data_IF_334809591487
#
_entry.id   IF_334809591487
#
_cell.length_a   1.000
_cell.length_b   1.000
_cell.length_c   1.000
_cell.angle_alpha   90.00
_cell.angle_beta   90.00
_cell.angle_gamma   90.00
#
_symmetry.space_group_name_H-M   'P 1'
#
loop_
_entity.id
_entity.type
_entity.pdbx_description
1 polymer ?
#
# COMPACT_ATOMS: atom_id res chain seq x y z
N UNK A 1 -7.61 -1.10 12.58
CA UNK A 1 -8.16 0.17 12.18
C UNK A 1 -7.27 1.35 11.49
N UNK A 2 -7.36 0.81 10.09
CA UNK A 2 -6.43 1.77 9.06
C UNK A 2 -7.57 2.86 8.86
N UNK A 3 -7.07 3.84 9.35
CA UNK A 3 -8.07 4.90 8.47
C UNK A 3 -7.16 5.49 7.47
N UNK A 4 -7.61 5.14 5.99
CA UNK A 4 -7.01 5.65 4.73
C UNK A 4 -6.72 7.18 4.69
N UNK A 5 -5.62 7.18 4.88
CA UNK A 5 -5.20 8.44 4.16
C UNK A 5 -4.59 8.86 2.59
N UNK A 6 -5.40 8.87 2.26
CA UNK A 6 -5.34 8.80 0.69
C UNK A 6 -5.53 10.40 0.19
N UNK A 7 -4.05 10.87 0.54
CA UNK A 7 -4.04 12.25 0.48
C UNK A 7 -2.65 12.27 -0.54
N UNK A 8 -3.43 12.60 -1.93
CA UNK A 8 -2.23 12.16 -3.08
C UNK A 8 -2.17 13.65 -3.23
N UNK A 9 -0.55 14.03 -2.16
CA UNK A 9 0.19 15.46 -2.99
C UNK A 9 1.26 15.19 -4.24
N UNK A 10 0.97 16.03 -4.73
CA UNK A 10 1.39 15.95 -6.00
C UNK A 10 2.81 16.48 -5.66
N UNK A 11 4.51 16.19 -6.12
CA UNK A 11 5.49 16.30 -5.81
C UNK A 11 6.24 17.07 -6.60
N UNK A 12 6.00 18.49 -6.18
CA UNK A 12 6.57 19.74 -6.93
C UNK A 12 8.12 20.23 -6.97
N UNK A 13 9.08 19.58 -7.23
CA UNK A 13 10.25 19.93 -7.66
C UNK A 13 10.72 21.65 -7.26
N UNK A 14 10.80 21.77 -6.18
CA UNK A 14 11.58 23.09 -6.13
C UNK A 14 13.35 23.95 -6.58
N UNK A 15 12.93 24.96 -6.47
CA UNK A 15 14.28 25.76 -6.54
C UNK A 15 13.49 26.63 -7.99
N UNK A 16 14.15 28.33 -7.25
CA UNK A 16 14.77 29.41 -6.02
C UNK A 16 14.32 30.30 -6.62
N UNK A 17 14.86 31.54 -5.96
CA UNK A 17 14.75 31.68 -4.69
C UNK A 17 14.12 33.00 -3.95
N UNK A 18 14.19 33.51 -2.71
CA UNK A 18 13.35 34.57 -1.78
C UNK A 18 13.19 36.06 -1.79
N UNK A 19 12.26 36.77 -1.67
CA UNK A 19 12.10 37.66 -1.68
C UNK A 19 10.86 38.07 -0.77
N UNK A 20 10.42 39.15 0.48
CA UNK A 20 9.75 39.88 0.91
C UNK A 20 8.68 39.47 2.48
N UNK A 21 9.42 39.64 3.18
CA UNK A 21 8.47 40.22 4.35
C UNK A 21 8.09 41.36 4.37
N UNK A 22 6.86 41.99 4.64
CA UNK A 22 6.44 42.03 6.07
C UNK A 22 5.48 41.34 6.83
N UNK A 23 5.29 41.38 8.45
CA UNK A 23 5.21 42.53 9.69
C UNK A 23 3.78 42.37 9.75
N UNK A 24 3.35 41.94 11.44
CA UNK A 24 2.53 42.65 12.15
C UNK A 24 1.23 42.51 11.96
N UNK A 25 0.41 41.51 13.31
CA UNK A 25 -0.68 42.02 13.62
C UNK A 25 -0.63 41.14 15.50
N UNK A 26 -0.69 41.78 16.45
CA UNK A 26 -0.62 41.13 17.76
C UNK A 26 -1.42 40.60 18.22
N UNK A 27 -1.79 39.69 19.10
CA UNK A 27 -2.39 39.66 20.18
C UNK A 27 -3.91 40.11 20.70
N UNK A 28 -4.44 39.09 21.33
CA UNK A 28 -5.17 39.14 22.74
C UNK A 28 -5.88 37.98 23.27
N UNK A 29 -4.91 37.28 24.47
CA UNK A 29 -5.65 37.29 26.00
C UNK A 29 -6.91 36.17 26.05
N UNK A 30 -6.92 35.30 26.94
CA UNK A 30 -7.15 34.83 28.24
C UNK A 30 -8.67 33.75 27.78
N UNK A 31 -8.65 32.93 28.64
CA UNK A 31 -8.52 32.39 29.85
C UNK A 31 -9.47 32.05 30.50
N UNK A 32 -9.13 31.14 31.64
CA UNK A 32 -10.25 29.78 32.69
C UNK A 32 -10.67 28.74 31.98
N UNK A 33 -10.22 27.78 32.93
CA UNK A 33 -10.30 27.41 33.96
C UNK A 33 -11.82 26.64 34.75
N UNK A 34 -11.61 25.74 34.61
CA UNK A 34 -12.88 24.57 35.41
C UNK A 34 -12.45 23.50 35.53
N UNK A 35 -12.21 22.78 36.73
CA UNK A 35 -12.03 21.49 37.27
C UNK A 35 -13.49 21.23 38.51
N UNK A 36 -14.09 20.43 37.94
CA UNK A 36 -14.40 19.44 39.33
C UNK A 36 -14.39 17.89 39.01
N UNK A 37 -14.04 17.44 40.03
CA UNK A 37 -14.41 15.61 40.34
C UNK A 37 -15.71 15.53 41.02
N UNK A 38 -15.40 14.22 40.68
CA UNK A 38 -16.94 13.60 41.40
C UNK A 38 -17.62 12.43 41.04
N UNK A 39 -16.76 11.15 42.44
CA UNK A 39 -16.70 9.74 42.31
C UNK A 39 -18.73 9.01 42.38
N UNK A 40 -18.35 7.67 42.10
CA UNK A 40 -19.47 6.83 42.94
C UNK A 40 -20.48 6.37 42.78
N UNK A 41 -21.49 5.43 42.12
CA UNK A 41 -21.74 4.42 42.42
C UNK A 41 -23.03 3.48 42.01
N UNK A 42 -22.47 2.09 41.78
CA UNK A 42 -23.43 1.05 41.60
C UNK A 42 -24.76 1.46 41.52
N UNK A 43 -25.56 0.73 40.27
CA UNK A 43 -27.24 0.25 40.35
C UNK A 43 -27.09 -0.97 39.43
N UNK A 44 -26.49 -1.85 39.63
CA UNK A 44 -27.35 -3.54 38.43
C UNK A 44 -28.98 -3.13 38.09
N UNK A 45 -29.29 -3.41 37.34
CA UNK A 45 -31.08 -3.41 36.89
C UNK A 45 -30.71 -4.74 35.94
N UNK A 46 -31.35 -6.05 36.31
CA UNK A 46 -32.11 -7.20 35.73
C UNK A 46 -32.48 -6.99 35.28
N UNK A 47 -33.17 -6.30 33.68
CA UNK A 47 -34.84 -6.73 33.01
C UNK A 47 -34.50 -8.10 32.15
N UNK A 48 -35.13 -9.29 32.73
CA UNK A 48 -35.41 -10.45 31.80
C UNK A 48 -36.59 -9.82 30.82
N UNK A 49 -36.81 -10.05 29.72
CA UNK A 49 -38.15 -10.26 28.64
C UNK A 49 -37.31 -10.83 27.79
N UNK A 50 -38.33 -11.35 25.96
CA UNK A 50 -38.07 -12.89 26.19
C UNK A 50 -37.56 -12.66 24.60
N UNK A 51 -36.84 -13.55 24.14
CA UNK A 51 -36.13 -14.01 22.76
C UNK A 51 -37.42 -14.66 21.80
N UNK A 52 -37.76 -13.74 20.99
CA UNK A 52 -37.96 -14.11 19.78
C UNK A 52 -37.44 -14.66 18.83
N UNK A 53 -37.77 -15.98 18.53
CA UNK A 53 -36.74 -16.68 17.38
C UNK A 53 -37.22 -15.84 16.48
N UNK A 54 -36.55 -15.52 15.53
CA UNK A 54 -36.87 -14.69 13.81
C UNK A 54 -35.61 -15.61 13.21
N UNK A 55 -36.42 -16.42 11.86
CA UNK A 55 -35.44 -17.24 11.50
C UNK A 55 -34.57 -16.75 11.03
N UNK A 56 -32.88 -17.52 10.68
CA UNK A 56 -31.90 -17.45 10.16
C UNK A 56 -32.35 -17.84 8.67
N UNK A 57 -32.38 -16.26 7.97
CA UNK A 57 -31.90 -16.51 6.53
C UNK A 57 -30.54 -16.43 6.62
N UNK A 58 -30.09 -17.89 5.77
CA UNK A 58 -28.82 -17.79 5.46
C UNK A 58 -28.67 -16.64 4.48
N UNK A 59 -27.61 -16.47 4.91
CA UNK A 59 -26.56 -14.91 3.74
C UNK A 59 -26.12 -16.12 3.08
N UNK A 60 -26.63 -15.92 1.96
CA UNK A 60 -25.97 -16.89 0.66
C UNK A 60 -24.55 -15.72 0.43
N UNK A 61 -23.68 -16.49 1.14
CA UNK A 61 -21.83 -16.19 0.59
C UNK A 61 -21.81 -16.84 -0.40
N UNK A 62 -22.28 -16.41 -1.61
CA UNK A 62 -21.84 -17.04 -3.00
C UNK A 62 -20.70 -16.56 -3.33
N UNK A 63 -19.55 -17.23 -3.53
CA UNK A 63 -18.25 -16.80 -3.58
C UNK A 63 -18.18 -15.71 -4.67
N UNK A 64 -18.00 -14.62 -4.80
CA UNK A 64 -17.83 -13.73 -6.02
C UNK A 64 -16.64 -14.33 -6.66
N UNK A 65 -17.79 -14.09 -8.61
CA UNK A 65 -16.85 -15.12 -9.53
C UNK A 65 -16.15 -14.09 -10.03
N UNK A 66 -14.59 -13.89 -9.39
CA UNK A 66 -13.57 -12.85 -9.98
C UNK A 66 -13.13 -13.76 -11.08
N UNK A 67 -13.18 -13.15 -12.70
CA UNK A 67 -12.58 -14.19 -13.51
C UNK A 67 -11.14 -14.30 -13.25
N UNK A 68 -11.05 -15.63 -13.02
CA UNK A 68 -10.25 -16.47 -12.87
C UNK A 68 -8.83 -16.25 -13.83
N UNK A 69 -8.40 -15.52 -14.40
CA UNK A 69 -7.29 -15.92 -15.64
C UNK A 69 -5.69 -17.06 -14.44
N UNK A 70 -4.91 -17.54 -15.79
CA UNK A 70 -4.35 -18.79 -14.75
C UNK A 70 -3.20 -17.77 -14.07
N UNK A 71 -2.62 -16.75 -14.35
CA UNK A 71 -1.86 -15.42 -13.50
C UNK A 71 -2.47 -15.61 -12.08
N UNK A 72 -3.99 -14.95 -11.82
CA UNK A 72 -4.91 -14.73 -10.90
C UNK A 72 -5.13 -16.36 -10.10
N UNK A 73 -5.10 -17.44 -10.61
CA UNK A 73 -5.04 -18.35 -9.56
C UNK A 73 -3.88 -19.04 -9.12
N UNK A 74 -2.56 -18.95 -9.96
CA UNK A 74 -1.33 -19.22 -9.56
C UNK A 74 -0.94 -17.76 -8.18
N UNK A 75 -1.61 -16.24 -8.64
CA UNK A 75 -1.43 -15.16 -7.12
C UNK A 75 -2.18 -15.58 -6.26
N UNK A 76 -3.71 -16.29 -6.41
CA UNK A 76 -4.22 -16.50 -5.26
C UNK A 76 -3.46 -17.81 -4.65
N UNK A 77 -2.88 -18.82 -5.01
CA UNK A 77 -2.44 -19.61 -4.41
C UNK A 77 -0.89 -19.33 -3.63
N UNK A 78 -0.57 -18.75 -4.02
CA UNK A 78 0.89 -17.67 -3.46
C UNK A 78 0.23 -17.29 -2.22
N UNK A 79 -0.37 -16.39 -2.50
CA UNK A 79 -0.98 -15.68 -0.90
C UNK A 79 -1.48 -15.99 -0.33
N UNK A 80 -2.11 -17.88 -0.40
CA UNK A 80 -3.05 -18.56 0.65
C UNK A 80 -2.11 -19.15 1.55
N UNK A 81 -0.40 -19.08 1.01
CA UNK A 81 0.98 -19.60 1.50
C UNK A 81 1.23 -18.65 2.98
N UNK A 82 1.54 -19.53 4.64
CA UNK A 82 1.44 -18.80 5.49
C UNK A 82 2.70 -17.66 5.25
N UNK A 83 2.75 -17.08 6.25
CA UNK A 83 3.74 -15.74 5.56
C UNK A 83 5.18 -16.11 5.90
N UNK A 84 5.57 -16.90 6.35
CA UNK A 84 6.95 -17.27 6.67
C UNK A 84 7.48 -18.36 5.18
N UNK A 85 6.19 -18.61 3.70
CA UNK A 85 6.55 -19.54 3.10
C UNK A 85 6.56 -18.78 1.54
N UNK A 86 5.25 -17.45 1.86
CA UNK A 86 4.86 -16.20 1.15
C UNK A 86 5.91 -15.71 0.20
N UNK A 87 6.12 -16.31 -1.13
CA UNK A 87 7.11 -15.51 -2.25
C UNK A 87 6.45 -14.36 -2.26
N UNK A 88 7.68 -12.94 -1.75
CA UNK A 88 6.65 -11.71 -2.08
C UNK A 88 7.55 -11.52 -3.23
N UNK A 89 8.45 -11.71 -4.34
CA UNK A 89 8.92 -11.56 -5.46
C UNK A 89 8.11 -12.76 -6.55
N UNK A 90 7.99 -13.45 -6.62
CA UNK A 90 6.73 -14.61 -7.06
C UNK A 90 5.66 -13.47 -7.19
N UNK A 91 5.01 -13.12 -5.88
CA UNK A 91 3.61 -12.78 -5.97
C UNK A 91 3.61 -11.49 -7.08
N UNK A 92 4.61 -10.46 -6.81
CA UNK A 92 5.03 -9.20 -7.37
C UNK A 92 4.61 -9.32 -8.88
N UNK A 93 5.21 -10.58 -8.90
CA UNK A 93 5.81 -10.90 -11.13
C UNK A 93 4.16 -11.74 -11.04
N UNK A 94 3.94 -12.21 -10.42
CA UNK A 94 2.59 -13.04 -11.31
C UNK A 94 1.39 -11.72 -11.20
N UNK A 95 1.85 -10.85 -10.31
CA UNK A 95 0.63 -9.13 -10.58
C UNK A 95 1.44 -8.84 -12.80
N UNK A 96 2.50 -8.67 -12.62
CA UNK A 96 2.85 -7.84 -13.29
C UNK A 96 2.72 -9.34 -14.94
N UNK A 97 2.44 -10.22 -14.77
CA UNK A 97 2.24 -11.66 -15.83
C UNK A 97 0.94 -11.51 -16.12
N UNK A 98 0.16 -10.89 -15.86
CA UNK A 98 -1.38 -10.37 -15.95
C UNK A 98 -1.41 -9.17 -17.43
N UNK A 99 -0.54 -7.98 -16.67
CA UNK A 99 -0.10 -7.43 -17.67
C UNK A 99 0.74 -7.62 -18.97
N UNK A 100 1.53 -8.75 -18.58
CA UNK A 100 2.30 -9.16 -19.66
C UNK A 100 2.88 -10.89 -19.70
N UNK A 101 1.66 -10.99 -20.79
CA UNK A 101 1.23 -12.83 -20.65
C UNK A 101 2.62 -13.58 -20.95
N UNK A 102 3.65 -12.91 -21.70
CA UNK A 102 4.67 -13.97 -21.89
C UNK A 102 5.69 -13.71 -21.17
N UNK A 103 5.97 -13.07 -20.24
CA UNK A 103 6.32 -13.00 -18.57
C UNK A 103 6.88 -14.13 -17.92
N UNK A 104 8.13 -14.84 -18.44
CA UNK A 104 8.89 -15.74 -17.23
C UNK A 104 8.99 -15.36 -15.68
N UNK A 105 8.07 -15.57 -14.87
CA UNK A 105 8.32 -15.58 -13.37
C UNK A 105 9.66 -16.18 -12.57
N UNK A 106 9.92 -17.48 -13.44
CA UNK A 106 10.77 -18.25 -13.17
C UNK A 106 12.19 -17.25 -13.77
N UNK A 107 12.17 -16.89 -14.47
CA UNK A 107 13.54 -16.29 -15.25
C UNK A 107 14.02 -14.99 -14.31
N UNK A 108 12.92 -14.05 -13.53
CA UNK A 108 13.27 -13.17 -12.79
C UNK A 108 13.64 -13.21 -11.17
N UNK A 109 12.93 -14.63 -10.85
CA UNK A 109 13.68 -15.29 -10.05
C UNK A 109 14.72 -15.30 -9.53
N UNK A 110 15.35 -16.64 -10.49
CA UNK A 110 16.59 -16.48 -10.76
C UNK A 110 17.48 -15.34 -10.98
N UNK A 111 16.93 -14.24 -11.77
CA UNK A 111 17.69 -13.03 -11.96
C UNK A 111 17.73 -12.22 -10.46
N UNK A 112 17.14 -12.66 -9.31
CA UNK A 112 17.39 -12.11 -7.66
C UNK A 112 18.25 -12.86 -7.11
N UNK A 113 18.27 -14.16 -7.75
CA UNK A 113 19.44 -15.18 -7.41
C UNK A 113 20.52 -14.70 -7.85
N UNK A 114 20.75 -14.04 -9.03
CA UNK A 114 22.00 -13.82 -9.24
C UNK A 114 22.32 -12.69 -8.85
N UNK A 115 21.55 -11.75 -8.85
CA UNK A 115 22.40 -10.58 -7.85
C UNK A 115 22.78 -10.96 -6.33
N UNK A 116 22.40 -11.84 -5.53
CA UNK A 116 22.34 -12.02 -4.25
C UNK A 116 23.69 -12.85 -4.60
N UNK A 117 24.42 -14.09 -5.57
CA UNK A 117 25.77 -14.65 -5.86
C UNK A 117 26.44 -13.57 -6.40
N UNK A 118 26.39 -12.07 -6.96
CA UNK A 118 27.13 -11.03 -7.07
C UNK A 118 27.55 -10.78 -6.13
N UNK A 119 26.82 -10.62 -4.67
CA UNK A 119 27.05 -9.85 -4.02
C UNK A 119 27.64 -10.68 -3.06
N UNK A 120 27.78 -11.59 -2.78
CA UNK A 120 28.54 -13.56 -2.39
C UNK A 120 30.06 -12.95 -2.79
N UNK A 121 30.09 -13.12 -4.59
CA UNK A 121 31.53 -13.28 -4.50
C UNK A 121 32.27 -11.89 -4.58
N UNK A 122 31.58 -10.84 -4.19
CA UNK A 122 32.57 -10.13 -3.68
C UNK A 122 32.84 -9.53 -2.57
N UNK A 123 32.20 -10.53 -1.80
CA UNK A 123 32.54 -11.05 -0.22
C UNK A 123 33.64 -11.51 0.38
N UNK A 124 33.78 -12.56 -0.81
CA UNK A 124 35.11 -13.51 -0.16
C UNK A 124 34.39 -14.35 1.26
N UNK A 125 35.11 -14.19 2.02
CA UNK A 125 34.47 -15.46 3.11
C UNK A 125 33.41 -14.38 4.28
N UNK A 126 33.80 -13.06 3.90
CA UNK A 126 33.19 -12.45 4.91
C UNK A 126 31.66 -12.56 5.55
N UNK A 127 31.30 -12.41 6.56
CA UNK A 127 30.04 -13.14 7.10
C UNK A 127 29.17 -11.74 7.73
N UNK A 128 29.99 -10.53 8.44
CA UNK A 128 29.82 -9.79 9.21
C UNK A 128 28.25 -8.90 7.86
N UNK A 129 27.27 -9.19 9.18
CA UNK A 129 26.39 -8.63 7.92
C UNK A 129 25.98 -7.07 8.02
N UNK A 130 26.74 -6.31 8.21
CA UNK A 130 26.87 -4.52 8.09
C UNK A 130 27.70 -4.36 6.78
N UNK A 131 28.79 -5.59 6.74
CA UNK A 131 29.51 -5.84 5.21
C UNK A 131 28.58 -5.92 4.50
N UNK A 132 27.90 -7.45 4.64
CA UNK A 132 26.90 -7.86 3.68
C UNK A 132 26.31 -6.92 2.67
N UNK A 133 25.14 -5.80 4.23
CA UNK A 133 24.51 -5.27 4.20
C UNK A 133 24.94 -3.92 3.24
N UNK A 134 26.41 -3.12 3.48
CA UNK A 134 26.99 -2.10 2.60
C UNK A 134 27.22 -3.20 0.99
N UNK A 135 28.12 -4.06 0.80
CA UNK A 135 27.58 -4.40 -0.27
C UNK A 135 26.73 -5.18 -1.21
N UNK A 136 25.44 -4.95 -0.35
CA UNK A 136 24.05 -5.45 -1.56
C UNK A 136 23.37 -3.97 -1.54
N UNK A 137 24.00 -2.78 -0.72
CA UNK A 137 23.61 -1.48 -1.35
C UNK A 137 24.51 -1.26 -2.34
N UNK A 138 25.63 -1.66 -2.29
CA UNK A 138 26.51 -0.63 -3.46
C UNK A 138 26.25 -1.86 -4.58
N UNK A 139 26.33 -2.88 -4.58
CA UNK A 139 25.71 -3.69 -6.05
C UNK A 139 24.23 -3.14 -6.76
N UNK A 140 23.44 -3.14 -5.53
CA UNK A 140 21.94 -2.50 -6.25
C UNK A 140 22.25 -1.15 -6.55
N UNK A 141 22.87 -0.17 -6.24
CA UNK A 141 22.06 0.97 -6.51
C UNK A 141 23.94 2.00 -7.39
N UNK A 142 24.77 1.42 -6.88
CA UNK A 142 26.11 1.87 -8.03
C UNK A 142 26.60 1.01 -8.81
N UNK A 143 26.68 -0.45 -8.95
CA UNK A 143 26.83 -1.05 -9.78
C UNK A 143 25.26 -1.36 -10.65
N UNK A 144 24.31 -1.64 -10.64
CA UNK A 144 23.16 -1.83 -11.01
C UNK A 144 22.36 -0.67 -11.15
N UNK A 145 22.60 0.35 -10.71
CA UNK A 145 22.18 1.52 -10.90
C UNK A 145 20.59 2.26 -10.98
N UNK A 146 20.54 1.15 -9.73
CA UNK A 146 18.91 0.77 -9.42
C UNK A 146 18.16 2.37 -8.58
N UNK A 147 17.31 3.04 -9.77
CA UNK A 147 17.40 4.35 -9.63
C UNK A 147 15.83 4.63 -9.29
N UNK A 148 15.59 6.16 -8.01
CA UNK A 148 14.08 6.39 -8.21
C UNK A 148 13.67 7.06 -9.37
N UNK A 149 13.22 6.45 -9.90
CA UNK A 149 12.19 7.52 -11.17
C UNK A 149 11.45 9.03 -10.92
N UNK A 150 12.17 9.63 -10.73
CA UNK A 150 11.27 10.80 -10.15
C UNK A 150 10.77 11.92 -11.36
N UNK A 151 11.58 11.30 -12.82
CA UNK A 151 10.83 12.24 -13.29
C UNK A 151 9.58 11.69 -14.08
N UNK A 152 9.34 10.19 -14.17
CA UNK A 152 8.39 9.63 -14.44
C UNK A 152 7.66 9.19 -13.15
N UNK A 153 7.29 9.67 -11.94
CA UNK A 153 7.24 8.52 -10.97
C UNK A 153 5.87 7.98 -10.95
N UNK A 154 4.57 8.60 -11.65
CA UNK A 154 3.52 7.90 -11.75
C UNK A 154 3.56 7.08 -13.40
N UNK A 155 5.10 6.45 -14.24
CA UNK A 155 4.63 5.28 -15.54
C UNK A 155 4.60 4.09 -14.38
N UNK A 156 3.61 3.31 -14.92
CA UNK A 156 2.72 2.01 -14.33
C UNK A 156 4.24 0.76 -14.28
N UNK A 157 5.18 1.06 -15.11
CA UNK A 157 6.33 0.26 -15.59
C UNK A 157 7.11 0.28 -14.17
N UNK A 158 7.19 1.75 -12.75
CA UNK A 158 7.96 1.75 -11.97
C UNK A 158 7.27 0.73 -10.72
N UNK A 159 6.31 0.13 -11.14
CA UNK A 159 5.45 -0.67 -9.94
C UNK A 159 5.36 -1.96 -10.29
N UNK A 160 5.93 -2.60 -11.77
CA UNK A 160 6.17 -3.86 -11.81
C UNK A 160 7.53 -4.49 -11.64
N UNK A 161 7.72 -5.46 -11.12
CA UNK A 161 8.94 -6.00 -10.35
C UNK A 161 10.02 -6.49 -11.95
N UNK A 162 9.93 -7.15 -12.97
CA UNK A 162 10.40 -7.14 -14.06
C UNK A 162 10.82 -6.15 -14.60
N UNK A 163 9.95 -4.85 -15.10
CA UNK A 163 10.55 -3.82 -15.38
C UNK A 163 11.49 -3.30 -14.71
N UNK A 164 11.46 -3.07 -13.25
CA UNK A 164 12.04 -2.23 -12.47
C UNK A 164 13.59 -3.17 -12.32
N UNK A 165 13.61 -4.37 -12.83
CA UNK A 165 15.11 -5.13 -12.68
C UNK A 165 15.13 -4.98 -14.31
N UNK A 166 14.77 -4.65 -15.05
CA UNK A 166 15.06 -4.62 -16.37
C UNK A 166 15.88 -3.29 -16.68
N UNK A 167 14.70 -2.02 -15.99
CA UNK A 167 15.41 -0.83 -16.30
C UNK A 167 16.14 -0.29 -15.32
N UNK A 168 16.37 -0.71 -14.49
CA UNK A 168 16.28 -0.13 -13.19
C UNK A 168 15.89 1.07 -12.86
N UNK A 169 14.75 1.14 -13.11
CA UNK A 169 14.13 2.31 -12.63
C UNK A 169 12.91 1.71 -11.79
N UNK A 170 12.34 2.46 -10.51
CA UNK A 170 11.40 2.20 -9.98
C UNK A 170 10.90 3.59 -8.76
N UNK A 171 9.61 3.31 -8.00
CA UNK A 171 9.34 3.46 -6.95
C UNK A 171 10.13 3.54 -5.62
N UNK A 172 9.61 3.73 -4.36
CA UNK A 172 9.92 3.91 -3.13
C UNK A 172 10.08 1.71 -2.63
N UNK A 173 9.14 1.81 -3.06
CA UNK A 173 8.19 0.47 -2.93
C UNK A 173 9.05 -0.64 -3.50
N UNK A 174 8.77 -0.59 -4.71
CA UNK A 174 9.34 -1.76 -6.06
C UNK A 174 11.13 -1.50 -5.82
N UNK A 175 11.47 -0.67 -5.64
CA UNK A 175 13.14 -0.80 -5.15
C UNK A 175 13.74 -1.52 -3.54
N UNK A 176 12.78 -1.01 -3.21
CA UNK A 176 12.41 -1.45 -1.45
C UNK A 176 12.49 -3.28 -1.33
N UNK A 177 11.44 -3.56 -2.45
CA UNK A 177 11.18 -4.78 -2.50
C UNK A 177 12.34 -5.89 -3.12
N UNK A 178 12.93 -5.32 -3.90
CA UNK A 178 14.74 -5.62 -4.83
C UNK A 178 15.50 -5.71 -3.53
N UNK A 179 15.54 -4.71 -2.03
CA UNK A 179 16.30 -4.82 -1.32
C UNK A 179 16.20 -5.95 -0.67
N UNK A 180 14.86 -6.04 -0.64
CA UNK A 180 14.19 -7.44 0.50
C UNK A 180 14.70 -8.56 0.11
N UNK A 181 14.55 -8.76 -0.89
CA UNK A 181 14.63 -10.01 -1.84
C UNK A 181 15.56 -10.51 -2.04
N UNK A 182 16.99 -9.55 -2.55
CA UNK A 182 18.08 -10.18 -2.38
C UNK A 182 18.65 -10.23 -1.03
N UNK A 183 18.26 -9.17 0.22
CA UNK A 183 18.58 -9.27 1.31
C UNK A 183 18.57 -10.66 2.00
N UNK A 184 17.13 -11.51 1.96
CA UNK A 184 16.77 -12.38 2.14
C UNK A 184 17.60 -13.80 1.96
N UNK A 185 17.80 -13.46 0.24
CA UNK A 185 18.61 -14.20 -0.10
C UNK A 185 20.20 -14.54 0.34
N UNK A 186 20.53 -13.64 1.16
CA UNK A 186 21.64 -13.36 1.53
C UNK A 186 21.79 -13.11 3.14
N UNK A 187 20.48 -13.50 3.79
CA UNK A 187 20.38 -13.70 4.95
C UNK A 187 20.27 -12.78 5.91
N UNK A 188 20.01 -11.75 5.64
CA UNK A 188 19.60 -10.49 6.21
C UNK A 188 18.58 -10.49 6.90
N UNK A 189 18.39 -9.50 8.34
CA UNK A 189 17.44 -9.76 8.92
C UNK A 189 16.36 -7.95 8.22
N UNK A 190 16.31 -8.08 7.05
CA UNK A 190 15.54 -7.13 6.70
C UNK A 190 13.90 -7.11 6.84
N UNK A 191 13.53 -6.05 6.90
CA UNK A 191 11.92 -5.75 7.12
C UNK A 191 11.73 -4.31 6.63
N UNK A 192 9.96 -5.03 5.78
CA UNK A 192 9.52 -3.33 5.35
C UNK A 192 9.04 -2.68 6.26
N UNK A 193 8.99 -1.35 5.94
CA UNK A 193 8.72 -0.31 7.06
C UNK A 193 7.34 0.70 6.02
N UNK A 194 6.66 0.93 6.68
CA UNK A 194 5.15 1.69 6.07
C UNK A 194 4.98 2.56 6.29
N UNK A 195 6.04 3.57 5.74
CA UNK A 195 6.26 5.28 6.43
C UNK A 195 5.26 5.76 5.63
N UNK A 196 4.91 7.06 6.11
CA UNK A 196 3.86 8.06 5.42
C UNK A 196 4.45 8.54 4.19
N UNK A 197 4.20 8.41 3.34
CA UNK A 197 4.07 8.81 1.70
C UNK A 197 5.66 8.49 1.43
N UNK A 198 6.40 7.34 1.79
CA UNK A 198 7.53 6.57 1.72
C UNK A 198 7.29 5.19 1.73
N UNK A 199 8.52 4.83 1.48
CA UNK A 199 8.73 3.35 1.78
C UNK A 199 10.33 2.91 2.27
N UNK A 200 10.45 2.46 2.98
CA UNK A 200 11.62 2.27 4.26
C UNK A 200 12.01 0.80 3.66
N UNK A 201 13.31 0.45 4.05
CA UNK A 201 13.82 -1.00 4.54
C UNK A 201 14.60 -0.66 5.98
N UNK A 202 14.60 -1.45 6.64
CA UNK A 202 14.97 -1.82 8.00
C UNK A 202 15.81 -3.21 7.98
N UNK A 203 17.16 -2.82 8.60
CA UNK A 203 17.87 -3.63 9.10
C UNK A 203 17.63 -3.83 10.66
N UNK A 204 17.28 -5.07 10.92
CA UNK A 204 16.87 -5.23 12.64
C UNK A 204 18.72 -5.95 12.91
N UNK A 205 19.22 -4.96 13.29
CA UNK A 205 20.35 -5.45 14.43
C UNK A 205 20.66 -5.54 15.35
N UNK A 206 21.58 -6.45 16.13
CA UNK A 206 21.70 -6.83 17.33
C UNK A 206 21.78 -5.89 18.55
N UNK A 207 22.69 -4.78 17.98
CA UNK A 207 22.97 -3.58 18.83
C UNK A 207 21.95 -2.61 18.48
N UNK A 208 21.87 -2.09 17.02
CA UNK A 208 21.21 -1.30 16.55
C UNK A 208 20.29 -1.05 15.42
N UNK A 209 18.86 -0.71 15.19
CA UNK A 209 18.29 -0.62 13.96
C UNK A 209 18.81 0.33 12.52
N UNK A 210 18.89 -0.10 11.20
CA UNK A 210 19.24 0.75 10.40
C UNK A 210 17.80 0.94 9.67
N UNK A 211 17.85 1.86 9.07
CA UNK A 211 16.78 2.66 7.95
C UNK A 211 18.03 2.53 6.45
N UNK A 212 17.03 1.81 5.65
CA UNK A 212 17.62 1.66 4.53
C UNK A 212 16.60 2.20 3.41
N UNK A 213 16.64 3.60 2.62
CA UNK A 213 15.97 3.93 1.54
C UNK A 213 16.16 3.81 0.12
N UNK A 214 15.34 3.05 0.27
CA UNK A 214 15.25 2.92 -1.63
C UNK A 214 15.42 4.26 -2.79
N UNK A 215 14.66 4.58 -2.57
CA UNK A 215 14.65 5.55 -3.35
C UNK A 215 15.59 7.26 -2.97
N UNK A 216 16.46 7.09 -2.20
CA UNK A 216 17.80 8.14 -2.07
C UNK A 216 18.88 6.93 -2.03
N UNK A 217 18.75 6.68 -3.22
CA UNK A 217 19.99 5.40 -3.94
C UNK A 217 20.44 4.87 -2.81
N UNK A 218 19.55 4.11 -1.67
CA UNK A 218 20.10 3.08 -0.62
C UNK A 218 20.87 3.82 0.63
N UNK A 219 20.50 5.34 0.92
CA UNK A 219 20.93 5.77 1.75
C UNK A 219 20.80 5.18 2.85
N UNK A 220 21.55 4.40 4.01
CA UNK A 220 21.59 4.33 5.18
C UNK A 220 21.93 5.66 6.59
N UNK A 221 20.69 5.07 7.40
CA UNK A 221 20.35 6.37 8.30
C UNK A 221 19.95 5.30 9.66
N UNK A 222 19.92 6.07 10.60
CA UNK A 222 19.07 5.21 11.87
C UNK A 222 18.07 5.77 12.38
N UNK A 223 16.94 5.16 12.88
CA UNK A 223 15.67 5.41 13.25
C UNK A 223 15.43 6.31 13.64
N UNK A 224 16.33 7.06 14.72
CA UNK A 224 16.46 8.08 15.33
C UNK A 224 16.22 9.67 14.42
N UNK A 225 16.73 9.11 13.18
CA UNK A 225 16.64 10.48 12.24
C UNK A 225 15.43 9.91 10.89
N UNK A 226 14.65 9.43 11.32
CA UNK A 226 13.78 9.09 10.77
C UNK A 226 12.34 10.55 10.37
N UNK A 227 12.20 11.16 11.72
CA UNK A 227 11.58 12.80 11.47
C UNK A 227 12.09 13.46 10.37
N UNK A 228 13.60 13.53 10.01
CA UNK A 228 13.75 14.33 9.13
C UNK A 228 13.55 13.75 7.83
N UNK A 229 12.81 12.48 7.66
CA UNK A 229 12.02 12.19 6.43
C UNK A 229 10.59 12.85 6.48
N UNK A 230 10.04 12.61 7.76
CA UNK A 230 8.73 13.31 7.50
C UNK A 230 8.68 15.06 7.33
N UNK A 231 10.21 15.54 8.23
CA UNK A 231 10.02 16.26 7.85
C UNK A 231 10.45 17.53 6.61
N UNK A 232 11.04 16.58 5.89
CA UNK A 232 11.42 16.85 4.31
C UNK A 232 9.89 16.38 3.23
N UNK A 233 9.24 15.65 3.97
CA UNK A 233 8.32 15.20 3.13
C UNK A 233 6.76 16.35 3.25
N UNK A 234 6.54 16.84 4.83
CA UNK A 234 5.33 17.27 5.30
C UNK A 234 5.75 18.65 5.78
N UNK A 235 7.11 19.10 5.78
CA UNK A 235 7.13 20.61 5.95
C UNK A 235 7.17 20.83 7.72
N UNK A 236 7.63 19.82 8.29
CA UNK A 236 7.14 19.31 9.78
C UNK A 236 5.76 19.67 10.47
N UNK A 237 4.61 19.32 9.92
CA UNK A 237 3.58 19.21 10.09
C UNK A 237 3.75 17.85 10.56
N UNK A 238 4.15 16.97 10.62
CA UNK A 238 3.83 15.66 11.35
C UNK A 238 4.75 15.10 12.11
N UNK A 239 4.55 15.09 12.84
CA UNK A 239 4.89 14.45 13.88
C UNK A 239 5.35 12.74 13.94
N UNK A 240 6.80 12.10 14.23
CA UNK A 240 6.86 10.75 14.45
C UNK A 240 6.12 10.16 15.12
N UNK A 241 5.70 8.52 14.88
CA UNK A 241 4.69 7.82 15.74
C UNK A 241 5.20 6.40 15.37
N UNK A 242 5.19 5.70 16.84
CA UNK A 242 5.92 4.57 16.45
C UNK A 242 5.09 3.49 15.19
N UNK A 243 3.83 4.01 15.53
CA UNK A 243 2.83 3.77 14.16
C UNK A 243 3.30 3.47 12.70
N UNK A 244 3.91 4.38 12.56
CA UNK A 244 5.03 4.69 11.41
C UNK A 244 6.16 4.17 10.81
N UNK A 245 6.59 3.19 12.18
CA UNK A 245 8.03 2.31 12.25
C UNK A 245 7.33 1.05 12.27
N UNK A 246 6.06 0.90 12.05
CA UNK A 246 5.58 -0.33 11.66
C UNK A 246 6.29 -1.17 11.10
N UNK A 247 6.54 -2.64 11.00
CA UNK A 247 6.84 -3.71 10.12
C UNK A 247 5.65 -3.71 9.23
N UNK A 248 5.87 -3.51 7.62
CA UNK A 248 5.15 -4.42 6.83
C UNK A 248 4.96 -5.64 6.20
N UNK A 249 4.45 -6.57 6.37
CA UNK A 249 4.41 -7.78 5.88
C UNK A 249 4.28 -8.19 4.59
N UNK A 250 4.51 -9.56 4.31
CA UNK A 250 4.51 -9.95 2.62
C UNK A 250 3.06 -9.40 2.00
N UNK A 251 2.26 -9.22 2.65
CA UNK A 251 0.66 -9.43 2.32
C UNK A 251 0.59 -7.92 2.05
N UNK A 252 1.07 -6.79 3.34
CA UNK A 252 0.93 -5.61 3.02
C UNK A 252 1.60 -4.57 2.41
N UNK A 253 3.06 -5.27 1.81
CA UNK A 253 3.86 -5.07 0.58
C UNK A 253 2.90 -4.85 -0.51
N UNK A 254 2.05 -6.11 -0.79
CA UNK A 254 1.65 -6.85 -2.00
C UNK A 254 0.44 -5.95 -2.03
N UNK A 255 -0.19 -5.54 -1.08
CA UNK A 255 -1.56 -4.95 -0.71
C UNK A 255 -1.37 -3.06 -1.89
N UNK A 256 0.18 -2.81 -0.94
CA UNK A 256 0.87 -1.61 -1.08
C UNK A 256 0.86 -1.35 -3.22
N UNK A 257 1.46 -2.63 -3.33
CA UNK A 257 2.26 -2.52 -4.79
C UNK A 257 0.92 -2.77 -5.61
N UNK A 258 -0.20 -3.47 -5.38
CA UNK A 258 -1.65 -2.65 -5.67
C UNK A 258 -2.50 -1.86 -6.11
N UNK A 259 -2.39 -1.17 -4.82
CA UNK A 259 -3.23 0.17 -4.44
C UNK A 259 -1.94 1.47 -5.00
N UNK A 260 -0.88 1.33 -5.25
CA UNK A 260 0.32 1.99 -6.33
C UNK A 260 -0.64 1.68 -7.86
N UNK A 261 -0.84 0.86 -8.15
CA UNK A 261 -1.22 0.56 -9.56
C UNK A 261 -2.61 0.81 -9.66
N UNK A 262 -3.49 1.10 -8.84
CA UNK A 262 -4.69 1.14 -8.66
C UNK A 262 -4.86 3.10 -9.06
N UNK A 263 -4.02 3.32 -8.12
CA UNK A 263 -3.72 4.88 -8.34
C UNK A 263 -3.60 5.86 -9.46
N UNK A 264 -2.50 4.52 -9.94
CA UNK A 264 -1.75 5.29 -11.32
C UNK A 264 -2.79 5.15 -12.65
N UNK A 265 -3.38 3.82 -12.33
CA UNK A 265 -4.58 3.70 -13.72
C UNK A 265 -5.67 4.69 -13.45
N UNK A 266 -6.05 5.11 -12.06
CA UNK A 266 -7.29 5.76 -11.76
C UNK A 266 -6.85 6.97 -12.47
N UNK A 267 -5.33 7.32 -12.27
CA UNK A 267 -5.40 8.74 -12.37
C UNK A 267 -5.14 9.13 -14.40
N UNK A 268 -4.99 8.35 -14.72
CA UNK A 268 -4.94 7.95 -16.16
C UNK A 268 -6.46 7.66 -16.75
N UNK A 269 -7.81 7.48 -16.32
CA UNK A 269 -8.85 7.18 -16.36
C UNK A 269 -9.06 5.51 -17.01
N UNK A 270 -8.01 5.02 -17.16
CA UNK A 270 -7.67 3.02 -17.38
C UNK A 270 -8.61 2.73 -16.01
N UNK A 271 -10.16 2.58 -16.23
CA UNK A 271 -10.98 1.89 -15.44
C UNK A 271 -10.62 0.70 -15.05
N UNK A 272 -10.51 0.02 -16.67
CA UNK A 272 -10.29 -1.28 -16.38
C UNK A 272 -9.19 -2.04 -15.97
N UNK A 273 -8.06 -1.73 -16.34
CA UNK A 273 -6.47 -1.55 -15.17
C UNK A 273 -6.91 -1.37 -13.84
N UNK A 274 -7.21 0.20 -13.45
CA UNK A 274 -7.61 0.10 -11.89
C UNK A 274 -8.51 -0.88 -11.45
N UNK A 275 -9.90 -1.47 -12.09
CA UNK A 275 -10.51 -2.62 -11.67
C UNK A 275 -10.03 -4.21 -11.18
N UNK A 276 -8.71 -4.50 -12.43
CA UNK A 276 -8.18 -5.62 -12.36
C UNK A 276 -7.18 -5.43 -10.73
N UNK A 277 -6.63 -3.87 -10.62
CA UNK A 277 -5.92 -4.07 -9.37
C UNK A 277 -6.64 -4.02 -7.81
N UNK A 278 -7.80 -3.67 -8.05
CA UNK A 278 -8.93 -4.05 -7.04
C UNK A 278 -9.23 -5.04 -6.56
N UNK A 279 -9.64 -5.91 -7.61
CA UNK A 279 -9.85 -7.47 -7.86
C UNK A 279 -8.66 -7.99 -7.39
N UNK A 280 -7.50 -7.80 -7.44
CA UNK A 280 -6.35 -8.34 -6.89
C UNK A 280 -6.33 -7.94 -5.22
N UNK A 281 -6.13 -6.83 -5.38
CA UNK A 281 -6.65 -6.57 -3.83
C UNK A 281 -7.19 -7.20 -2.84
N UNK A 282 -8.73 -7.23 -3.26
CA UNK A 282 -9.72 -8.27 -2.85
C UNK A 282 -9.36 -9.87 -2.48
N UNK A 283 -8.35 -10.01 -3.52
CA UNK A 283 -7.44 -11.66 -3.03
C UNK A 283 -6.78 -11.43 -2.21
N UNK A 284 -6.43 -10.54 -1.99
CA UNK A 284 -5.07 -10.44 -0.13
C UNK A 284 -6.18 -9.94 0.93
N UNK A 285 -7.36 -9.09 0.11
CA UNK A 285 -7.84 -9.16 1.92
C UNK A 285 -9.67 -8.78 1.69
N UNK A 286 -10.25 -9.39 1.17
CA UNK A 286 -11.28 -9.74 0.95
C UNK A 286 -13.01 -8.81 1.52
N UNK A 287 -12.34 -8.98 2.48
CA UNK A 287 -13.26 -7.70 3.39
C UNK A 287 -12.95 -6.63 3.91
N UNK A 288 -12.02 -6.21 2.61
CA UNK A 288 -12.04 -4.19 2.61
C UNK A 288 -13.03 -3.60 2.04
N UNK A 289 -13.77 -2.61 3.04
CA UNK A 289 -14.91 -2.05 2.74
C UNK A 289 -14.79 -1.35 1.56
N UNK A 290 -13.42 -0.17 1.61
CA UNK A 290 -13.19 0.61 0.58
C UNK A 290 -12.82 0.02 -0.50
N UNK A 291 -12.51 -1.22 -0.98
CA UNK A 291 -11.87 -1.85 -2.48
C UNK A 291 -13.29 -2.83 -2.39
N UNK A 292 -14.15 -2.99 -1.95
CA UNK A 292 -15.44 -3.29 -2.34
C UNK A 292 -16.60 -2.49 -3.09
N UNK A 293 -16.37 -1.12 -1.85
CA UNK A 293 -17.03 -0.13 -2.74
C UNK A 293 -16.28 0.91 -4.25
N UNK A 294 -14.67 0.63 -4.02
CA UNK A 294 -13.65 1.12 -5.41
C UNK A 294 -14.61 0.02 -6.35
N UNK A 295 -14.85 -1.30 -6.11
CA UNK A 295 -14.98 -2.10 -7.31
C UNK A 295 -16.36 -2.41 -7.95
N UNK A 296 -17.02 -1.90 -7.31
CA UNK A 296 -18.83 -1.22 -7.17
C UNK A 296 -18.75 -0.52 -8.36
N UNK A 297 -17.68 1.23 -7.72
CA UNK A 297 -17.68 2.11 -8.98
C UNK A 297 -17.24 1.84 -10.04
N UNK A 298 -16.20 0.87 -10.23
CA UNK A 298 -14.94 0.75 -11.45
C UNK A 298 -16.07 -0.10 -12.45
N UNK A 299 -16.99 -0.87 -11.73
CA UNK A 299 -17.55 -1.97 -12.88
C UNK A 299 -18.59 -0.83 -13.89
N UNK A 300 -19.32 0.05 -12.74
CA UNK A 300 -20.18 1.05 -13.18
C UNK A 300 -20.05 1.77 -14.15
N UNK A 301 -18.44 2.39 -13.95
CA UNK A 301 -17.87 2.89 -15.06
C UNK A 301 -17.77 2.31 -16.06
N UNK A 302 -17.52 1.03 -15.98
CA UNK A 302 -17.23 0.11 -17.21
C UNK A 302 -18.66 -0.14 -17.84
N UNK A 303 -19.49 0.01 -17.68
CA UNK A 303 -21.36 -0.55 -18.19
C UNK A 303 -21.65 -1.83 -17.42
N UNK A 304 -20.49 -2.34 -16.35
CA UNK A 304 -20.75 -3.67 -15.64
C UNK A 304 -21.84 -3.55 -14.89
N UNK A 305 -23.59 -2.56 -15.03
CA UNK A 305 -24.05 -2.37 -14.69
C UNK A 305 -24.48 -3.22 -13.28
N UNK A 306 -25.48 -4.19 -13.44
CA UNK A 306 -25.86 -5.50 -12.66
C UNK A 306 -24.56 -5.89 -11.98
N UNK A 307 -23.34 -6.29 -12.05
CA UNK A 307 -22.36 -6.41 -11.35
C UNK A 307 -21.98 -4.98 -10.02
N UNK A 308 -22.20 -4.19 -10.97
CA UNK A 308 -21.89 -2.98 -9.73
C UNK A 308 -22.93 -2.91 -8.57
N UNK A 309 -24.60 -2.73 -9.47
CA UNK A 309 -25.46 -2.81 -8.39
C UNK A 309 -25.29 -3.73 -7.31
N UNK A 310 -25.14 -5.66 -7.32
CA UNK A 310 -24.67 -6.34 -6.55
C UNK A 310 -23.80 -6.05 -5.97
N UNK A 311 -22.11 -5.39 -6.20
CA UNK A 311 -21.20 -5.24 -5.46
C UNK A 311 -21.64 -3.94 -4.33
N UNK A 312 -22.45 -3.00 -5.04
CA UNK A 312 -22.31 -1.94 -3.96
C UNK A 312 -23.29 -1.90 -2.79
N UNK A 313 -24.49 -3.25 -3.11
CA UNK A 313 -25.45 -3.46 -2.43
C UNK A 313 -24.86 -3.76 -0.99
N UNK A 314 -24.01 -4.75 -1.50
CA UNK A 314 -23.31 -5.28 -0.56
C UNK A 314 -22.25 -4.47 0.52
N UNK A 315 -21.51 -3.79 -0.63
CA UNK A 315 -21.25 -2.34 0.51
C UNK A 315 -21.80 -2.35 1.18
N UNK A 316 -23.21 -1.40 0.97
CA UNK A 316 -23.87 -0.69 1.70
C UNK A 316 -24.39 -1.53 3.15
N UNK A 317 -24.87 -2.73 2.80
CA UNK A 317 -25.41 -3.59 3.71
C UNK A 317 -24.10 -4.06 4.92
N UNK A 318 -23.16 -3.90 4.56
CA UNK A 318 -21.67 -4.33 5.43
C UNK A 318 -21.18 -3.45 6.06
N UNK A 319 -21.73 -1.69 4.84
CA UNK A 319 -21.22 -0.52 5.84
C UNK A 319 -21.90 0.45 6.01
N UNK A 320 -23.25 -0.16 7.00
CA UNK A 320 -24.89 0.62 6.90
C UNK A 320 -24.56 2.57 7.66
N UNK A 321 -22.96 2.56 8.19
CA UNK A 321 -22.95 3.86 8.78
C UNK A 321 -21.84 4.71 7.85
N UNK A 322 -21.17 4.31 6.73
CA UNK A 322 -20.24 4.84 6.02
C UNK A 322 -20.26 6.34 5.82
N UNK A 323 -19.73 7.52 5.67
CA UNK A 323 -19.99 8.40 4.98
C UNK A 323 -20.14 8.85 3.76
N UNK A 324 -19.99 7.74 3.31
CA UNK A 324 -20.02 7.88 1.77
C UNK A 324 -21.47 7.39 0.92
N UNK A 325 -22.25 6.14 2.13
CA UNK A 325 -23.17 5.75 2.17
C UNK A 325 -24.58 6.09 1.42
N UNK A 326 -25.04 7.45 1.62
CA UNK A 326 -25.95 8.70 0.59
C UNK A 326 -25.74 8.36 -0.84
N UNK A 327 -24.31 8.87 -0.72
CA UNK A 327 -23.76 9.12 -2.20
C UNK A 327 -23.80 7.16 -3.48
N UNK A 328 -23.48 6.48 -2.44
CA UNK A 328 -23.29 5.05 -3.23
C UNK A 328 -24.94 4.96 -3.22
N UNK A 329 -25.46 5.23 -2.35
CA UNK A 329 -27.55 4.61 -2.51
C UNK A 329 -27.88 5.92 -3.45
N UNK A 330 -27.13 7.00 -3.75
CA UNK A 330 -27.67 7.83 -5.22
C UNK A 330 -27.43 6.88 -6.59
N UNK A 331 -26.32 6.26 -6.49
CA UNK A 331 -25.69 5.75 -7.96
C UNK A 331 -26.31 4.28 -7.86
N UNK A 332 -26.46 3.80 -6.89
CA UNK A 332 -27.60 2.86 -7.11
C UNK A 332 -29.07 2.69 -7.13
N UNK A 333 -29.40 3.81 -7.26
CA UNK A 333 -30.71 4.72 -7.81
C UNK A 333 -30.42 4.53 -9.36
N UNK A 334 -29.38 5.42 -9.79
CA UNK A 334 -29.10 6.04 -11.39
C UNK A 334 -28.93 4.85 -12.09
N UNK A 335 -27.96 3.56 -11.63
CA UNK A 335 -27.79 2.36 -12.38
C UNK A 335 -28.92 1.82 -12.39
N UNK A 336 -29.97 0.99 -11.69
CA UNK A 336 -30.94 0.46 -11.57
C UNK A 336 -32.03 0.97 -12.52
N UNK A 337 -31.56 2.44 -12.73
CA UNK A 337 -32.47 3.41 -13.91
C UNK A 337 -31.91 3.66 -15.41
N UNK A 338 -30.59 2.05 -15.57
CA UNK A 338 -30.19 2.25 -16.77
C UNK A 338 -28.91 3.65 -16.95
N UNK A 339 -28.74 4.65 -15.51
CA UNK A 339 -28.48 5.92 -15.83
C UNK A 339 -26.48 6.04 -15.07
N UNK A 340 -25.37 5.93 -16.38
CA UNK A 340 -24.53 5.82 -15.60
C UNK A 340 -24.00 7.13 -14.92
N UNK A 341 -23.46 6.80 -13.80
CA UNK A 341 -22.62 8.43 -12.88
C UNK A 341 -21.60 8.89 -13.94
N UNK A 342 -21.91 10.28 -13.95
CA UNK A 342 -21.05 10.93 -14.39
C UNK A 342 -19.58 10.98 -13.64
N UNK A 343 -18.08 11.50 -14.36
CA UNK A 343 -17.05 11.13 -14.26
C UNK A 343 -16.50 11.67 -12.91
N UNK A 344 -17.14 13.05 -12.23
CA UNK A 344 -16.80 13.38 -11.13
C UNK A 344 -17.23 13.60 -9.84
N UNK A 345 -17.95 11.98 -9.68
CA UNK A 345 -19.02 12.18 -8.56
C UNK A 345 -18.36 11.79 -7.36
N UNK A 346 -17.04 10.96 -7.65
CA UNK A 346 -16.65 9.89 -6.66
C UNK A 346 -15.34 10.09 -5.72
N UNK A 347 -15.23 9.49 -4.81
CA UNK A 347 -14.07 9.39 -3.73
C UNK A 347 -13.46 8.54 -3.79
N UNK A 348 -13.17 7.65 -4.82
CA UNK A 348 -11.96 7.02 -5.15
C UNK A 348 -10.96 6.94 -4.73
#
# INVERSE_FOLDING_TARGET
MWVGFGMWIRWSGGRGPATGLPADLQQHHSGNHCRAEGTHSSAAFVLESPVRLLGTRRGSSRPLSIPTTMPRRLLADEIALPESEMNLARAALLVAKEEYPQLSVELYLARLDQLAEEVKDRLANETAPLVILDELVATLFVRRKLTGNRKAYYDPRNSFLNDVLDRGLGIPLTLGIVILEVGWRLGLPLEGVGFPNHFLVRYKGDALDLLIDPFDSGKVRFEDEAQELLDRAYGGAVRLRDSFMRRADRRDLLVRLLANLKGVYLNKGDHRRALAAVERILLVIPMAPAENRSRGVLLARLGRHDEAVEQLEDYLQASRGAADAPRIGKMLRDLREGITPPEGLEGL
#
